data_IF_035885810169
#
_entry.id   IF_035885810169
#
_cell.length_a   1.000
_cell.length_b   1.000
_cell.length_c   1.000
_cell.angle_alpha   90.00
_cell.angle_beta   90.00
_cell.angle_gamma   90.00
#
_symmetry.space_group_name_H-M   'P 1'
#
loop_
_entity.id
_entity.type
_entity.pdbx_description
1 polymer ?
#
# COMPACT_ATOMS: atom_id res chain seq x y z
N UNK A 1 8.92 31.74 18.03
CA UNK A 1 8.84 30.08 17.88
C UNK A 1 7.48 29.63 19.22
N UNK A 2 6.26 28.86 18.14
CA UNK A 2 5.48 28.32 18.80
C UNK A 2 5.64 26.92 17.72
N UNK A 3 6.01 26.09 18.21
CA UNK A 3 5.91 24.50 17.72
C UNK A 3 4.37 24.15 18.27
N UNK A 4 3.76 24.20 17.02
CA UNK A 4 2.70 23.31 17.32
C UNK A 4 2.67 22.15 16.88
N UNK A 5 3.00 20.95 18.27
CA UNK A 5 2.69 19.39 17.86
C UNK A 5 0.90 19.11 17.51
N UNK A 6 0.83 19.34 15.92
CA UNK A 6 -0.77 18.85 15.90
C UNK A 6 -0.39 17.14 15.52
N UNK A 7 -0.40 16.25 16.74
CA UNK A 7 -0.62 14.99 16.59
C UNK A 7 -2.14 14.34 16.49
N UNK A 8 -2.19 14.42 14.95
CA UNK A 8 -3.54 13.70 14.64
C UNK A 8 -3.36 12.17 15.16
N UNK A 9 -4.18 11.77 16.35
CA UNK A 9 -4.49 10.92 17.02
C UNK A 9 -5.69 10.46 16.80
N UNK A 10 -6.09 10.11 15.18
CA UNK A 10 -7.29 9.05 15.19
C UNK A 10 -7.49 8.05 16.21
N UNK A 11 -7.72 8.67 17.45
CA UNK A 11 -8.51 7.22 18.10
C UNK A 11 -9.72 6.85 17.40
N UNK A 12 -9.93 5.75 16.39
CA UNK A 12 -11.32 4.92 16.56
C UNK A 12 -11.48 3.76 18.07
N UNK A 13 -12.07 4.98 18.79
CA UNK A 13 -12.66 3.93 20.11
C UNK A 13 -13.99 3.35 19.47
N UNK A 14 -13.76 1.52 19.99
CA UNK A 14 -14.66 0.82 19.74
C UNK A 14 -14.25 -0.51 19.07
N UNK A 15 -14.57 -1.56 19.88
CA UNK A 15 -14.99 -3.05 19.39
C UNK A 15 -16.06 -2.77 18.35
N UNK A 16 -15.66 -3.56 16.86
CA UNK A 16 -16.83 -3.85 16.06
C UNK A 16 -16.98 -2.67 15.26
N UNK A 17 -16.12 -2.27 14.37
CA UNK A 17 -16.42 -1.60 13.33
C UNK A 17 -15.52 -1.54 11.76
N UNK A 18 -16.11 -2.13 10.52
CA UNK A 18 -14.50 -1.82 9.33
C UNK A 18 -14.56 -0.12 9.37
N UNK A 19 -13.89 0.34 10.11
CA UNK A 19 -13.63 2.01 9.75
C UNK A 19 -12.15 1.86 8.34
N UNK A 20 -12.88 1.67 6.85
CA UNK A 20 -12.11 1.99 6.12
C UNK A 20 -11.66 3.28 5.80
N UNK A 21 -10.22 3.24 6.76
CA UNK A 21 -9.49 3.85 6.32
C UNK A 21 -9.50 4.32 4.92
N UNK A 22 -9.60 5.71 4.39
CA UNK A 22 -9.34 6.36 3.36
C UNK A 22 -8.04 7.13 3.44
N UNK A 23 -6.43 6.48 3.17
CA UNK A 23 -5.78 6.83 3.42
C UNK A 23 -5.53 7.73 2.48
N UNK A 24 -5.89 7.75 1.29
CA UNK A 24 -5.73 9.12 0.18
C UNK A 24 -5.99 10.52 0.93
N UNK A 25 -7.09 10.15 1.42
CA UNK A 25 -7.93 11.33 2.02
C UNK A 25 -6.93 12.09 3.36
N UNK A 26 -6.52 11.02 4.06
CA UNK A 26 -5.73 11.29 5.18
C UNK A 26 -4.64 11.88 4.86
N UNK A 27 -3.68 11.27 3.79
CA UNK A 27 -2.59 12.04 3.09
C UNK A 27 -2.77 13.53 2.66
N UNK A 28 -3.97 13.47 1.95
CA UNK A 28 -4.26 15.04 1.27
C UNK A 28 -4.76 16.16 2.55
N UNK A 29 -5.42 15.72 3.82
CA UNK A 29 -5.73 16.14 4.55
C UNK A 29 -4.15 16.62 5.13
N UNK A 30 -3.21 15.95 5.46
CA UNK A 30 -1.85 16.10 6.09
C UNK A 30 -1.26 17.23 5.17
N UNK A 31 -1.46 17.10 3.65
CA UNK A 31 -0.60 18.28 3.05
C UNK A 31 -1.08 19.18 3.39
N UNK A 32 -2.81 19.34 2.91
CA UNK A 32 -3.79 21.19 3.16
C UNK A 32 -3.50 21.96 4.48
N UNK A 33 -3.02 20.94 5.82
CA UNK A 33 -3.26 21.61 7.14
C UNK A 33 -1.33 21.41 7.33
N UNK A 34 -0.22 21.17 6.09
CA UNK A 34 1.24 21.22 7.01
C UNK A 34 1.31 20.51 7.83
N UNK A 35 0.86 19.18 7.92
CA UNK A 35 1.12 18.41 9.20
C UNK A 35 2.57 17.99 8.78
N UNK A 36 3.42 17.57 9.87
CA UNK A 36 5.06 17.19 9.92
C UNK A 36 5.15 15.86 9.74
N UNK A 37 3.78 14.93 10.37
CA UNK A 37 4.09 13.58 10.54
C UNK A 37 2.45 12.90 10.76
N UNK A 38 2.44 12.22 9.27
CA UNK A 38 1.36 11.08 9.33
C UNK A 38 1.71 9.60 10.01
N UNK A 39 1.16 9.33 11.28
CA UNK A 39 1.23 7.66 11.55
C UNK A 39 -0.25 7.04 10.68
N UNK A 40 1.02 5.90 10.19
CA UNK A 40 -0.24 4.93 9.64
C UNK A 40 -0.75 3.79 11.15
N UNK A 41 -2.32 2.99 10.91
CA UNK A 41 -2.52 2.15 11.77
C UNK A 41 -2.01 0.61 11.42
N UNK A 42 -1.44 0.14 12.86
CA UNK A 42 -0.91 -1.40 12.74
C UNK A 42 -1.68 -2.25 11.89
N UNK A 43 -0.99 -2.87 11.20
CA UNK A 43 -1.86 -4.26 10.70
C UNK A 43 -1.69 -3.87 9.07
N UNK A 44 -2.69 -5.08 8.37
CA UNK A 44 -2.62 -4.64 6.89
C UNK A 44 -3.94 -3.85 6.76
N UNK A 45 -3.65 -2.41 5.79
CA UNK A 45 -4.29 -1.69 5.84
C UNK A 45 -4.57 -1.77 4.03
N UNK A 46 -5.86 -2.15 3.44
CA UNK A 46 -6.34 -2.47 2.28
C UNK A 46 -6.43 -1.05 1.60
N UNK A 47 -5.51 -0.73 0.26
CA UNK A 47 -5.73 0.43 -0.39
C UNK A 47 -6.57 0.11 -1.27
N UNK A 48 -7.61 1.03 -1.75
CA UNK A 48 -8.50 1.26 -2.63
C UNK A 48 -7.89 2.30 -3.81
N UNK A 49 -7.54 1.32 -5.01
CA UNK A 49 -6.75 2.04 -6.53
C UNK A 49 -5.35 2.11 -5.52
N UNK A 50 -5.00 3.59 -5.98
CA UNK A 50 -3.55 4.15 -6.17
C UNK A 50 -3.86 5.14 -4.78
N UNK A 51 -2.80 5.69 -4.63
CA UNK A 51 -1.87 6.80 -4.04
C UNK A 51 -1.46 7.57 -4.53
N UNK A 52 -1.43 9.09 -4.24
CA UNK A 52 -0.92 10.06 -5.06
C UNK A 52 -0.63 11.37 -4.04
N UNK A 53 0.98 11.70 -3.56
CA UNK A 53 1.00 12.55 -2.90
C UNK A 53 1.20 13.81 -3.70
N UNK A 54 0.87 14.89 -3.45
CA UNK A 54 0.96 16.10 -3.93
C UNK A 54 1.54 17.45 -3.68
N UNK A 55 2.17 18.39 -3.49
CA UNK A 55 2.64 19.23 -3.47
C UNK A 55 3.37 19.38 -1.69
N UNK A 56 3.52 18.09 -1.43
CA UNK A 56 3.97 17.90 0.04
C UNK A 56 5.58 18.67 0.32
N UNK A 57 6.13 19.36 1.32
CA UNK A 57 6.78 19.39 1.78
C UNK A 57 7.11 19.27 3.59
N UNK A 58 8.23 18.49 3.42
CA UNK A 58 8.40 18.35 4.91
C UNK A 58 7.71 17.16 5.73
N UNK A 59 7.44 16.21 4.94
CA UNK A 59 5.97 15.24 5.69
C UNK A 59 6.77 14.28 6.21
N UNK A 60 6.53 13.35 6.85
CA UNK A 60 7.07 11.94 7.32
C UNK A 60 6.07 11.30 7.80
N UNK A 61 5.91 10.30 6.99
CA UNK A 61 4.91 8.92 7.11
C UNK A 61 5.52 7.82 7.66
N UNK A 62 4.84 7.48 8.94
CA UNK A 62 5.70 6.24 9.84
C UNK A 62 4.21 5.24 10.08
N UNK A 63 4.94 4.29 9.94
CA UNK A 63 3.80 2.89 10.00
C UNK A 63 4.13 1.69 10.53
N UNK A 64 5.35 1.97 11.76
CA UNK A 64 6.29 0.83 12.25
C UNK A 64 4.44 -0.63 13.12
N UNK A 65 4.90 -1.30 12.05
CA UNK A 65 3.84 -2.57 12.26
C UNK A 65 2.65 -2.76 11.39
N UNK A 66 2.45 -1.73 9.96
CA UNK A 66 1.76 -1.63 9.26
C UNK A 66 2.03 -2.77 7.79
N UNK A 67 1.22 -2.54 6.89
CA UNK A 67 1.10 -3.01 5.71
C UNK A 67 0.56 -2.46 4.92
N UNK A 68 0.85 -1.76 3.92
CA UNK A 68 -0.13 -1.24 2.80
C UNK A 68 -0.17 -2.46 1.97
N UNK A 69 -1.83 -2.27 1.81
CA UNK A 69 -2.12 -3.52 0.70
C UNK A 69 -3.13 -3.18 -0.62
N UNK A 70 -1.98 -3.22 -1.82
CA UNK A 70 -3.19 -2.48 -2.87
C UNK A 70 -3.33 -4.05 -3.74
N UNK A 71 -4.46 -3.83 -4.68
CA UNK A 71 -5.20 -4.82 -5.52
C UNK A 71 -5.26 -4.09 -6.65
N UNK A 72 -5.09 -2.93 -7.24
CA UNK A 72 -4.63 -2.63 -8.52
C UNK A 72 -3.60 -2.40 -9.42
N UNK A 73 -3.69 -3.16 -10.09
CA UNK A 73 -2.63 -3.90 -11.38
C UNK A 73 -1.78 -2.66 -12.04
N UNK A 74 -3.18 -1.85 -12.41
CA UNK A 74 -3.12 -0.92 -13.41
C UNK A 74 -1.97 0.61 -13.03
N UNK A 75 -0.47 0.39 -13.73
CA UNK A 75 0.14 1.40 -13.29
C UNK A 75 0.95 1.47 -11.71
N UNK A 76 1.29 2.88 -11.72
CA UNK A 76 1.87 2.97 -10.39
C UNK A 76 0.69 3.12 -9.38
N UNK A 77 1.21 2.24 -8.04
CA UNK A 77 0.44 1.91 -7.07
C UNK A 77 0.11 3.61 -5.80
N UNK A 78 1.56 3.72 -5.83
CA UNK A 78 2.03 5.08 -5.25
C UNK A 78 2.58 6.35 -5.74
N UNK A 79 2.06 7.20 -5.71
CA UNK A 79 2.68 8.46 -6.88
C UNK A 79 3.49 9.58 -6.16
N UNK A 80 4.63 10.39 -5.97
CA UNK A 80 4.66 11.68 -5.74
C UNK A 80 5.29 12.34 -6.56
N UNK A 81 4.08 13.59 -6.86
CA UNK A 81 4.46 14.62 -7.30
C UNK A 81 4.46 16.07 -6.54
N UNK A 82 5.75 16.92 -7.29
CA UNK A 82 5.90 17.86 -6.81
C UNK A 82 6.10 18.37 -5.37
N UNK A 83 7.03 16.99 -4.63
CA UNK A 83 7.29 16.96 -3.80
C UNK A 83 8.63 17.01 -3.23
N UNK A 84 8.82 17.60 -1.78
CA UNK A 84 10.27 18.02 -1.61
C UNK A 84 10.41 17.85 0.20
N UNK A 85 11.49 17.04 0.23
CA UNK A 85 12.06 16.47 1.79
C UNK A 85 10.44 15.24 2.50
N UNK A 86 10.62 14.59 1.27
CA UNK A 86 9.50 13.70 2.00
C UNK A 86 9.87 12.01 2.85
N UNK A 87 9.75 11.91 4.25
CA UNK A 87 10.34 10.42 4.36
C UNK A 87 9.28 9.71 4.91
N UNK A 88 9.47 8.11 4.13
CA UNK A 88 8.60 6.65 4.47
C UNK A 88 9.49 5.89 5.50
N UNK A 89 9.27 5.94 6.90
CA UNK A 89 9.96 4.72 7.05
C UNK A 89 8.85 3.66 8.24
N UNK A 90 8.89 2.62 8.53
CA UNK A 90 9.04 1.71 9.38
C UNK A 90 7.58 0.67 8.87
N UNK A 91 6.73 0.42 7.60
CA UNK A 91 6.13 -0.14 7.17
C UNK A 91 5.98 -0.89 5.74
N UNK A 92 5.97 -1.97 5.20
CA UNK A 92 5.70 -2.51 4.34
C UNK A 92 4.78 -2.36 3.02
N UNK A 93 5.11 -2.29 1.59
CA UNK A 93 3.78 -2.48 0.99
C UNK A 93 3.94 -3.52 0.28
N UNK A 94 2.78 -4.35 -0.36
CA UNK A 94 2.23 -5.68 -0.28
C UNK A 94 0.94 -5.43 -1.31
N UNK A 95 0.79 -6.58 -2.49
CA UNK A 95 -0.02 -6.46 -2.93
C UNK A 95 -0.98 -7.76 -2.79
N UNK A 96 -2.81 -7.68 -2.85
CA UNK A 96 -3.23 -9.04 -2.96
C UNK A 96 -4.40 -8.74 -3.53
N UNK A 97 -4.73 -9.78 -4.84
CA UNK A 97 -3.40 -10.59 -4.99
C UNK A 97 -2.04 -9.81 -5.93
N UNK A 98 -1.39 -11.11 -5.77
CA UNK A 98 0.11 -10.74 -6.07
C UNK A 98 0.08 -10.14 -8.15
N UNK A 99 0.50 -9.08 -8.19
CA UNK A 99 0.66 -9.15 -9.76
C UNK A 99 1.38 -9.73 -10.85
N UNK A 100 1.54 -10.89 -10.08
CA UNK A 100 3.03 -11.67 -10.93
C UNK A 100 2.04 -13.25 -11.01
N UNK A 101 2.27 -14.52 -11.04
CA UNK A 101 2.02 -15.86 -10.85
C UNK A 101 3.08 -16.90 -11.22
N UNK A 102 3.42 -17.04 -9.85
CA UNK A 102 4.29 -18.73 -9.64
C UNK A 102 4.10 -19.94 -10.20
N UNK A 103 4.68 -20.51 -10.34
CA UNK A 103 4.36 -21.94 -11.04
C UNK A 103 5.68 -22.80 -11.19
N UNK A 104 5.26 -24.40 -10.47
CA UNK A 104 6.37 -25.16 -10.58
C UNK A 104 6.19 -25.99 -11.83
N UNK A 105 6.97 -26.19 -12.96
CA UNK A 105 7.12 -27.03 -13.87
C UNK A 105 6.85 -28.02 -13.29
N UNK A 106 6.20 -29.00 -13.65
CA UNK A 106 5.93 -30.52 -13.87
C UNK A 106 6.05 -31.50 -14.73
N UNK A 107 5.91 -30.88 -16.15
CA UNK A 107 7.08 -31.60 -17.44
C UNK A 107 7.74 -30.88 -18.91
N UNK A 108 7.77 -31.45 -19.13
CA UNK A 108 8.75 -30.63 -20.65
C UNK A 108 8.28 -31.64 -21.56
N UNK A 109 8.19 -31.15 -23.13
CA UNK A 109 7.77 -32.09 -23.91
C UNK A 109 8.88 -32.21 -24.54
N UNK A 110 9.09 -33.53 -24.85
CA UNK A 110 10.34 -34.24 -25.92
C UNK A 110 11.00 -32.69 -26.63
N UNK A 111 10.40 -32.19 -28.08
CA UNK A 111 10.83 -31.13 -28.06
C UNK A 111 11.63 -29.71 -27.57
N UNK A 112 11.41 -29.99 -25.70
CA UNK A 112 11.51 -28.86 -25.15
C UNK A 112 10.67 -28.00 -25.17
N UNK A 113 9.51 -27.81 -25.95
CA UNK A 113 8.79 -26.40 -26.24
C UNK A 113 7.42 -26.29 -25.58
N UNK A 114 6.91 -27.47 -24.87
CA UNK A 114 5.54 -27.07 -23.96
C UNK A 114 6.19 -27.62 -22.96
N UNK A 115 5.30 -26.74 -21.35
CA UNK A 115 5.38 -26.85 -20.61
C UNK A 115 4.38 -27.20 -19.68
N UNK A 116 4.30 -28.04 -19.41
CA UNK A 116 2.97 -28.50 -17.97
C UNK A 116 3.49 -27.84 -16.94
N UNK A 117 2.68 -27.46 -16.10
CA UNK A 117 2.85 -26.39 -14.92
C UNK A 117 1.92 -26.41 -13.85
N UNK A 118 1.90 -26.64 -12.72
CA UNK A 118 0.77 -26.01 -11.29
C UNK A 118 1.34 -24.97 -11.01
N UNK A 119 0.31 -23.92 -10.50
CA UNK A 119 0.32 -22.26 -10.25
C UNK A 119 0.14 -22.73 -8.49
N UNK A 120 1.49 -22.14 -7.98
CA UNK A 120 1.76 -22.31 -6.44
C UNK A 120 0.41 -21.35 -5.93
N UNK A 121 0.38 -22.62 -5.00
CA UNK A 121 -0.90 -21.57 -3.85
C UNK A 121 -0.52 -20.63 -3.23
N UNK A 122 -1.60 -19.88 -3.27
CA UNK A 122 -1.92 -18.25 -3.02
C UNK A 122 -1.30 -16.91 -3.98
N UNK A 123 -0.97 -18.06 -5.13
CA UNK A 123 -0.89 -17.48 -6.43
C UNK A 123 -2.23 -16.60 -7.38
N UNK A 124 -2.47 -15.82 -7.99
CA UNK A 124 -3.82 -15.61 -8.66
C UNK A 124 -3.82 -16.79 -10.03
N UNK A 125 -4.86 -17.33 -10.03
CA UNK A 125 -5.04 -17.85 -11.16
C UNK A 125 -4.60 -17.81 -12.72
N UNK A 126 -4.57 -18.19 -13.90
CA UNK A 126 -4.10 -17.36 -15.56
C UNK A 126 -5.35 -17.16 -15.85
N UNK A 127 -6.91 -17.55 -15.51
CA UNK A 127 -7.94 -17.06 -15.82
C UNK A 127 -8.32 -15.80 -14.82
N UNK A 128 -9.71 -15.02 -15.76
CA UNK A 128 -10.40 -14.27 -14.81
C UNK A 128 -11.04 -14.79 -14.25
N UNK A 129 -11.17 -14.58 -12.83
CA UNK A 129 -12.57 -15.40 -11.81
C UNK A 129 -13.62 -14.29 -12.30
#
# INVERSE_FOLDING_TARGET
>A
MKTLLAALLLFASGAGAIDVLNLQQVLDDAVKNHVAVVRLPKGRVKIEGKLALRNAAGLTIEGTGTTLVFADYNGMAWSFHSCKNIVLRGFTIDFDPLPFVQARITKLSEDGKVYEFEVAKGYPGLRKE
#
